data_IF_347868455302
#
_entry.id   IF_347868455302
#
_cell.length_a   1.000
_cell.length_b   1.000
_cell.length_c   1.000
_cell.angle_alpha   90.00
_cell.angle_beta   90.00
_cell.angle_gamma   90.00
#
_symmetry.space_group_name_H-M   'P 1'
#
loop_
_entity.id
_entity.type
_entity.pdbx_description
1 polymer ?
#
# COMPACT_ATOMS: atom_id res chain seq x y z
N UNK A 1 24.44 32.15 4.14
CA UNK A 1 24.30 30.86 3.51
C UNK A 1 25.31 30.43 2.10
N UNK A 2 26.56 31.67 1.93
CA UNK A 2 27.88 31.49 1.24
C UNK A 2 27.83 32.03 0.33
N UNK A 3 26.31 32.49 -0.64
CA UNK A 3 26.44 33.22 -1.01
C UNK A 3 26.85 34.91 -1.45
N UNK A 4 27.65 34.54 -2.38
CA UNK A 4 28.17 36.34 -3.04
C UNK A 4 26.41 36.67 -4.46
N UNK A 5 26.78 38.76 -3.73
CA UNK A 5 25.38 38.67 -4.84
C UNK A 5 26.76 40.36 -5.32
N UNK A 6 27.32 40.36 -6.87
CA UNK A 6 28.07 40.98 -7.88
C UNK A 6 27.19 41.08 -9.04
N UNK A 7 26.95 42.61 -9.00
CA UNK A 7 26.57 43.19 -10.59
C UNK A 7 25.09 42.91 -10.51
N UNK A 8 24.13 42.36 -9.57
CA UNK A 8 23.03 41.06 -9.69
C UNK A 8 22.86 40.07 -9.69
N UNK A 9 24.13 39.59 -9.82
CA UNK A 9 24.22 38.04 -10.44
C UNK A 9 24.50 37.40 -9.00
N UNK A 10 23.90 35.98 -8.60
CA UNK A 10 23.90 35.33 -7.39
C UNK A 10 25.25 34.52 -7.94
N UNK A 11 26.04 34.57 -6.92
CA UNK A 11 27.15 33.09 -7.23
C UNK A 11 26.98 32.27 -5.95
N UNK A 12 26.41 30.93 -6.53
CA UNK A 12 26.32 29.68 -5.89
C UNK A 12 27.44 29.29 -5.07
N UNK A 13 27.54 29.04 -4.28
CA UNK A 13 28.52 28.22 -3.69
C UNK A 13 28.55 26.66 -4.15
N UNK A 14 30.12 26.18 -4.39
CA UNK A 14 30.26 24.83 -4.81
C UNK A 14 29.79 23.48 -4.03
N UNK A 15 29.52 23.63 -2.47
CA UNK A 15 28.36 23.18 -1.69
C UNK A 15 26.72 22.95 -1.46
N UNK A 16 26.17 24.13 -2.99
CA UNK A 16 24.93 23.96 -3.26
C UNK A 16 24.52 23.55 -4.67
N UNK A 17 24.72 22.37 -4.94
CA UNK A 17 24.29 21.89 -6.45
C UNK A 17 23.22 21.93 -6.82
N UNK A 18 22.12 22.04 -5.37
CA UNK A 18 20.71 22.25 -5.76
C UNK A 18 20.11 23.72 -5.84
N UNK A 19 21.04 24.76 -6.26
CA UNK A 19 20.80 25.91 -6.47
C UNK A 19 20.89 26.11 -7.97
N UNK A 20 20.20 26.25 -8.65
CA UNK A 20 20.54 26.06 -10.04
C UNK A 20 19.70 27.47 -10.90
N UNK A 21 18.94 28.25 -10.30
CA UNK A 21 17.79 29.22 -10.99
C UNK A 21 17.36 30.10 -9.97
N UNK A 22 17.00 31.31 -10.53
CA UNK A 22 16.00 31.90 -9.97
C UNK A 22 15.08 31.58 -8.65
N UNK A 23 14.04 30.77 -9.41
CA UNK A 23 13.51 29.77 -8.29
C UNK A 23 13.67 29.57 -6.94
N UNK A 24 15.10 29.14 -7.08
CA UNK A 24 15.67 28.05 -5.64
C UNK A 24 16.25 29.84 -4.79
N UNK A 25 16.78 30.44 -5.73
CA UNK A 25 16.95 32.07 -4.84
C UNK A 25 16.13 32.24 -4.10
N UNK A 26 15.04 32.10 -4.85
CA UNK A 26 13.46 32.70 -4.27
C UNK A 26 13.44 32.05 -2.95
N UNK A 27 13.34 30.52 -3.26
CA UNK A 27 13.00 29.50 -2.05
C UNK A 27 13.98 29.86 -0.54
N UNK A 28 15.26 29.98 -0.93
CA UNK A 28 16.59 30.02 0.21
C UNK A 28 16.41 31.65 0.40
N UNK A 29 15.48 32.38 0.17
CA UNK A 29 14.81 34.00 0.78
C UNK A 29 13.91 33.65 1.74
N UNK A 30 12.72 33.16 0.93
CA UNK A 30 11.62 32.64 1.68
C UNK A 30 11.85 31.83 3.32
N UNK A 31 12.78 30.74 2.85
CA UNK A 31 13.19 30.14 4.10
C UNK A 31 13.90 30.89 5.00
N UNK A 32 14.36 31.40 4.89
CA UNK A 32 15.27 32.68 5.87
C UNK A 32 14.68 33.30 6.31
N UNK A 33 13.50 34.14 5.60
CA UNK A 33 12.54 34.72 6.21
C UNK A 33 11.57 34.76 6.90
N UNK A 34 10.84 33.24 6.84
CA UNK A 34 9.93 33.17 7.29
C UNK A 34 9.33 32.52 6.34
N UNK A 35 8.86 31.23 5.65
CA UNK A 35 7.75 30.62 4.88
C UNK A 35 5.99 30.90 5.84
N UNK A 36 5.77 31.05 7.06
CA UNK A 36 4.80 31.39 7.55
C UNK A 36 4.31 33.15 6.78
N UNK A 37 5.32 33.97 6.21
CA UNK A 37 4.74 35.39 5.34
C UNK A 37 4.90 34.73 4.00
N UNK A 38 4.54 33.48 3.76
CA UNK A 38 4.09 33.25 2.34
C UNK A 38 2.32 33.61 2.56
N UNK A 39 1.67 34.02 1.61
CA UNK A 39 0.33 33.64 1.06
C UNK A 39 0.23 32.72 0.62
N UNK A 40 -0.76 31.90 0.26
CA UNK A 40 -0.96 30.81 -0.72
C UNK A 40 -1.48 31.31 -1.44
N UNK A 41 -2.08 31.35 -2.92
CA UNK A 41 -2.83 31.58 -3.68
C UNK A 41 -3.14 30.30 -4.29
N UNK A 42 -4.77 29.90 -4.33
CA UNK A 42 -5.11 29.05 -4.70
C UNK A 42 -5.04 28.96 -5.97
N UNK A 43 -4.52 28.10 -7.51
CA UNK A 43 -4.94 28.01 -8.86
C UNK A 43 -6.10 28.84 -9.08
N UNK A 44 -6.26 29.05 -10.08
CA UNK A 44 -7.83 29.64 -10.30
C UNK A 44 -8.07 28.45 -11.35
N UNK A 45 -9.71 28.22 -11.19
CA UNK A 45 -9.85 26.99 -12.28
C UNK A 45 -10.51 27.53 -13.77
N UNK A 46 -9.47 26.92 -14.40
CA UNK A 46 -9.53 26.99 -15.65
C UNK A 46 -10.92 27.36 -16.29
N UNK A 47 -11.84 26.52 -16.12
CA UNK A 47 -12.88 26.06 -16.96
C UNK A 47 -14.18 26.38 -15.57
N UNK A 48 -15.47 26.51 -15.65
CA UNK A 48 -16.46 26.04 -15.26
C UNK A 48 -16.98 25.38 -16.05
N UNK A 49 -16.91 23.45 -15.49
CA UNK A 49 -17.83 22.38 -16.39
C UNK A 49 -17.81 21.68 -15.01
N UNK A 50 -18.56 20.29 -15.52
CA UNK A 50 -18.19 19.29 -15.11
C UNK A 50 -17.13 18.79 -14.55
N UNK A 51 -16.29 18.31 -13.68
CA UNK A 51 -14.99 17.81 -13.30
C UNK A 51 -15.15 16.82 -13.94
N UNK A 52 -14.19 15.71 -14.75
CA UNK A 52 -13.54 14.69 -14.90
C UNK A 52 -13.93 13.82 -14.12
N UNK A 53 -14.00 12.64 -13.63
CA UNK A 53 -13.45 11.55 -12.62
C UNK A 53 -12.56 11.30 -12.05
N UNK A 54 -11.58 11.88 -10.92
CA UNK A 54 -10.39 11.60 -10.79
C UNK A 54 -9.93 10.75 -10.53
N UNK A 55 -10.70 9.44 -9.62
CA UNK A 55 -9.90 8.49 -9.75
C UNK A 55 -10.34 7.48 -10.86
N UNK A 56 -9.29 6.68 -11.42
CA UNK A 56 -9.39 5.49 -12.13
C UNK A 56 -10.25 4.65 -12.11
N UNK A 57 -10.88 3.86 -12.62
CA UNK A 57 -11.55 2.35 -12.22
C UNK A 57 -11.03 1.24 -11.49
N UNK A 58 -9.40 1.44 -11.70
CA UNK A 58 -8.95 0.29 -10.73
C UNK A 58 -9.00 1.26 -9.38
N UNK A 59 -8.60 2.72 -9.33
CA UNK A 59 -8.39 2.92 -7.50
C UNK A 59 -9.88 2.92 -7.11
N UNK A 60 -10.73 2.84 -7.76
CA UNK A 60 -12.30 3.19 -7.35
C UNK A 60 -12.40 1.53 -6.67
N UNK A 61 -12.04 0.46 -7.69
CA UNK A 61 -12.26 -0.88 -7.14
C UNK A 61 -11.38 -1.10 -5.85
N UNK A 62 -10.38 -0.75 -5.69
CA UNK A 62 -9.12 -0.35 -4.46
C UNK A 62 -9.80 -0.03 -3.16
N UNK A 63 -10.30 0.86 -3.49
CA UNK A 63 -10.94 1.81 -2.14
C UNK A 63 -12.35 0.83 -2.32
N UNK A 64 -13.10 0.26 -3.08
CA UNK A 64 -14.41 -0.27 -2.62
C UNK A 64 -14.01 -1.52 -2.18
N UNK A 65 -13.02 -2.30 -2.53
CA UNK A 65 -12.51 -3.88 -1.60
C UNK A 65 -11.84 -3.02 -0.40
N UNK A 66 -11.15 -1.84 0.20
CA UNK A 66 -11.18 -1.82 1.38
C UNK A 66 -12.02 -1.29 2.36
N UNK A 67 -12.82 -0.87 1.74
CA UNK A 67 -14.11 -0.69 2.61
C UNK A 67 -15.20 -1.54 2.62
N UNK A 68 -15.15 -2.43 1.71
CA UNK A 68 -16.30 -3.58 1.89
C UNK A 68 -15.71 -4.91 2.66
N UNK A 69 -14.33 -4.86 2.61
CA UNK A 69 -13.84 -6.06 3.29
C UNK A 69 -13.88 -5.73 4.66
N UNK A 70 -13.40 -4.28 5.28
CA UNK A 70 -13.03 -4.01 6.68
C UNK A 70 -14.79 -4.25 7.06
N UNK A 71 -15.99 -3.60 6.12
CA UNK A 71 -17.54 -4.14 6.86
C UNK A 71 -17.94 -5.07 7.01
N UNK A 72 -17.08 -6.00 6.34
CA UNK A 72 -16.83 -7.88 6.77
C UNK A 72 -16.22 -8.23 8.35
N UNK A 73 -15.94 -7.11 8.63
CA UNK A 73 -15.27 -7.53 10.20
C UNK A 73 -13.61 -7.31 9.76
N UNK A 74 -13.07 -7.30 8.89
CA UNK A 74 -11.31 -7.35 8.79
C UNK A 74 -10.76 -6.32 9.20
N UNK A 75 -9.78 -6.61 9.81
CA UNK A 75 -8.61 -5.06 10.02
C UNK A 75 -7.88 -5.03 9.06
N UNK A 76 -7.18 -3.94 8.15
CA UNK A 76 -6.61 -3.53 7.22
C UNK A 76 -5.02 -3.90 7.57
N UNK A 77 -4.28 -4.26 7.04
CA UNK A 77 -2.79 -4.30 7.47
C UNK A 77 -2.12 -3.30 6.26
N UNK A 78 -1.54 -3.09 6.72
CA UNK A 78 -0.16 -2.51 5.86
C UNK A 78 1.33 -2.74 5.69
N UNK A 79 1.92 -3.67 5.03
CA UNK A 79 2.82 -4.69 5.34
C UNK A 79 3.73 -4.23 4.36
N UNK A 80 5.23 -4.71 4.63
CA UNK A 80 6.08 -4.23 3.81
C UNK A 80 6.24 -5.00 2.32
N UNK A 81 6.66 -4.15 1.23
CA UNK A 81 6.09 -5.20 -0.03
C UNK A 81 7.69 -5.67 -0.14
N UNK A 82 8.77 -5.95 1.18
CA UNK A 82 9.65 -6.83 0.87
C UNK A 82 9.88 -7.46 1.77
N UNK A 83 10.43 -9.03 1.10
CA UNK A 83 10.32 -10.10 2.19
C UNK A 83 11.68 -10.87 1.67
N UNK A 84 11.93 -12.03 3.00
CA UNK A 84 12.86 -12.92 3.09
C UNK A 84 13.00 -14.02 1.53
N UNK A 85 13.74 -14.26 1.15
CA UNK A 85 13.96 -14.97 -0.19
C UNK A 85 13.18 -16.64 -0.29
N UNK A 86 13.29 -16.97 1.22
CA UNK A 86 12.39 -18.64 1.26
C UNK A 86 10.59 -18.21 1.49
N UNK A 87 10.39 -17.49 1.99
CA UNK A 87 9.33 -16.73 1.84
C UNK A 87 9.05 -16.65 0.42
N UNK A 88 9.42 -15.68 -0.62
CA UNK A 88 9.26 -15.36 -1.42
C UNK A 88 9.02 -16.66 -2.62
N UNK A 89 9.92 -17.74 -2.35
CA UNK A 89 10.10 -18.54 -3.15
C UNK A 89 8.97 -19.63 -3.14
N UNK A 90 8.34 -19.65 -1.49
CA UNK A 90 7.67 -20.60 -1.20
C UNK A 90 6.20 -20.01 -2.01
N UNK A 91 6.02 -18.50 -2.22
CA UNK A 91 4.48 -18.59 -2.47
C UNK A 91 4.74 -17.39 -4.22
N UNK A 92 5.38 -18.47 -5.34
CA UNK A 92 6.50 -18.32 -6.41
C UNK A 92 6.92 -17.03 -7.00
N UNK A 93 7.44 -16.47 -6.22
CA UNK A 93 8.46 -15.65 -6.31
C UNK A 93 9.71 -16.05 -6.14
N UNK A 94 11.11 -14.99 -5.67
CA UNK A 94 12.17 -15.37 -4.80
C UNK A 94 13.45 -15.52 -6.46
N UNK A 95 12.79 -14.71 -7.54
CA UNK A 95 13.68 -15.13 -8.77
C UNK A 95 14.47 -13.53 -8.97
N UNK A 96 15.79 -13.69 -9.38
CA UNK A 96 16.61 -12.47 -9.38
C UNK A 96 16.07 -11.40 -10.21
N UNK A 97 14.97 -11.18 -10.71
CA UNK A 97 13.92 -10.12 -11.56
C UNK A 97 13.59 -9.44 -10.38
N UNK A 98 13.31 -9.96 -9.08
CA UNK A 98 12.58 -9.41 -8.13
C UNK A 98 13.45 -9.24 -6.65
N UNK A 99 14.68 -9.47 -6.91
CA UNK A 99 15.91 -9.45 -5.98
C UNK A 99 16.14 -7.52 -6.18
N UNK A 100 16.52 -7.57 -4.59
CA UNK A 100 17.17 -5.61 -4.51
C UNK A 100 18.41 -6.15 -4.60
N UNK A 101 18.88 -5.05 -5.48
CA UNK A 101 20.58 -4.75 -5.48
C UNK A 101 21.19 -4.05 -4.07
N UNK A 102 20.05 -3.66 -3.63
CA UNK A 102 20.52 -3.08 -1.98
C UNK A 102 19.64 -3.41 -0.88
N UNK A 103 19.19 -4.35 -0.10
CA UNK A 103 18.47 -4.93 0.16
C UNK A 103 18.79 -4.04 1.90
N UNK A 104 17.94 -3.28 2.76
CA UNK A 104 18.52 -3.27 4.19
C UNK A 104 18.98 -4.20 5.32
N UNK A 105 18.46 -5.62 4.64
CA UNK A 105 18.44 -6.48 5.17
C UNK A 105 18.35 -8.20 4.73
N UNK A 106 18.76 -9.16 4.60
CA UNK A 106 18.47 -10.13 4.30
C UNK A 106 17.07 -10.94 4.38
N UNK A 107 16.01 -10.31 5.42
CA UNK A 107 14.61 -10.16 5.88
C UNK A 107 13.91 -9.78 4.98
N UNK A 108 14.15 -8.59 3.89
CA UNK A 108 13.93 -7.87 3.37
C UNK A 108 14.63 -7.67 1.38
N UNK A 109 15.08 -8.89 1.24
CA UNK A 109 16.05 -9.00 -0.08
C UNK A 109 15.43 -9.36 -1.34
N UNK A 110 13.79 -9.62 -1.57
CA UNK A 110 12.93 -9.35 -2.95
C UNK A 110 11.66 -9.21 -2.38
N UNK A 111 11.04 -8.40 -3.86
CA UNK A 111 9.79 -8.02 -3.82
C UNK A 111 8.83 -9.53 -3.58
N UNK A 112 7.82 -8.71 -2.80
CA UNK A 112 6.83 -9.90 -2.53
C UNK A 112 6.31 -10.47 -3.92
N UNK A 113 5.80 -11.67 -4.23
CA UNK A 113 4.51 -12.35 -4.79
C UNK A 113 3.30 -12.23 -4.70
N UNK A 114 2.97 -12.13 -3.28
CA UNK A 114 2.07 -12.12 -2.90
C UNK A 114 1.67 -11.61 -1.34
N UNK A 115 0.08 -11.42 -1.45
CA UNK A 115 0.10 -10.44 -0.06
C UNK A 115 0.39 -11.45 1.03
N UNK A 116 -0.19 -12.87 1.17
CA UNK A 116 -0.18 -13.70 2.18
C UNK A 116 0.40 -14.17 3.10
N UNK A 117 2.01 -13.84 2.39
CA UNK A 117 3.63 -14.07 3.56
C UNK A 117 3.58 -13.41 4.52
N UNK A 118 2.65 -12.05 4.55
CA UNK A 118 2.95 -11.09 5.49
C UNK A 118 1.92 -10.87 6.14
N UNK A 119 0.78 -11.34 5.78
CA UNK A 119 -0.40 -11.70 6.45
C UNK A 119 -0.56 -12.62 7.50
N UNK A 120 0.13 -13.84 7.13
CA UNK A 120 1.01 -15.13 7.60
C UNK A 120 1.75 -14.33 9.05
N UNK A 121 2.57 -13.80 8.53
CA UNK A 121 3.44 -13.73 9.76
C UNK A 121 2.87 -12.50 10.61
N UNK A 122 1.92 -11.57 10.75
CA UNK A 122 1.01 -10.58 11.07
C UNK A 122 0.40 -11.49 12.33
N UNK A 123 -0.75 -12.40 11.37
CA UNK A 123 -0.75 -13.17 11.82
C UNK A 123 0.07 -14.28 13.16
N UNK A 124 0.69 -14.60 13.29
CA UNK A 124 1.60 -15.57 14.21
C UNK A 124 2.16 -14.81 14.75
N UNK A 125 2.55 -13.45 14.53
CA UNK A 125 2.84 -12.24 16.08
C UNK A 125 1.64 -12.36 16.45
N UNK A 126 0.50 -11.99 16.27
CA UNK A 126 -0.71 -11.68 16.77
C UNK A 126 -1.10 -13.09 18.02
N UNK A 127 -0.93 -13.95 17.42
CA UNK A 127 -1.50 -15.10 17.78
C UNK A 127 -0.29 -15.29 19.19
N UNK A 128 1.15 -15.10 19.12
CA UNK A 128 2.00 -15.14 20.05
C UNK A 128 1.85 -14.41 21.05
N UNK A 129 0.78 -13.19 21.04
CA UNK A 129 0.34 -12.17 22.11
C UNK A 129 -0.69 -12.80 22.53
N UNK A 130 -1.48 -13.94 22.03
CA UNK A 130 -2.75 -14.41 22.89
C UNK A 130 -4.20 -13.92 22.04
N UNK A 131 -3.63 -13.07 20.68
CA UNK A 131 -4.91 -12.73 19.85
C UNK A 131 -4.78 -14.09 19.04
N UNK A 132 -6.00 -15.26 19.73
CA UNK A 132 -6.17 -16.54 18.71
C UNK A 132 -7.34 -16.27 17.30
N UNK A 133 -8.38 -15.57 17.55
CA UNK A 133 -9.38 -14.86 16.60
C UNK A 133 -9.00 -13.87 15.93
N UNK A 134 -8.90 -13.94 14.63
CA UNK A 134 -8.37 -12.62 14.02
C UNK A 134 -9.37 -12.99 12.36
N UNK A 135 -9.26 -12.00 11.43
CA UNK A 135 -9.33 -11.51 10.42
C UNK A 135 -8.69 -10.32 9.83
N UNK A 136 -7.75 -10.66 8.75
CA UNK A 136 -6.78 -9.61 8.93
C UNK A 136 -7.09 -9.61 7.21
N UNK A 137 -7.01 -8.59 6.52
CA UNK A 137 -6.91 -8.56 5.09
C UNK A 137 -5.61 -6.94 4.41
N UNK A 138 -5.08 -7.01 3.38
CA UNK A 138 -4.60 -6.18 2.94
C UNK A 138 -5.10 -6.29 1.52
N UNK A 139 -5.03 -4.83 0.64
CA UNK A 139 -4.89 -4.55 -0.47
C UNK A 139 -3.72 -3.60 -0.99
N UNK A 140 -2.89 -4.11 -1.51
CA UNK A 140 -1.65 -3.77 -2.27
C UNK A 140 -0.96 -4.32 -3.12
N UNK A 141 0.12 -4.01 -4.06
CA UNK A 141 1.04 -4.27 -4.99
C UNK A 141 1.48 -5.81 -4.30
N UNK A 142 1.75 -6.45 -5.89
CA UNK A 142 2.75 -7.42 -5.69
C UNK A 142 3.55 -7.45 -6.86
N UNK A 143 4.36 -8.80 -6.83
CA UNK A 143 5.60 -8.33 -8.38
C UNK A 143 6.04 -9.99 -8.41
N UNK A 144 5.51 -9.65 -10.06
CA UNK A 144 5.86 -10.83 -10.33
C UNK A 144 7.55 -11.35 -11.53
N UNK A 145 7.50 -9.56 -11.76
CA UNK A 145 8.89 -9.82 -12.21
C UNK A 145 9.47 -8.26 -12.25
N UNK A 146 10.22 -8.02 -13.58
CA UNK A 146 11.42 -6.70 -12.79
C UNK A 146 10.64 -5.42 -13.33
N UNK A 147 9.89 -5.97 -14.38
CA UNK A 147 9.42 -4.49 -15.04
C UNK A 147 8.04 -3.89 -14.33
N UNK A 148 7.62 -2.56 -14.47
CA UNK A 148 6.87 -1.87 -13.89
C UNK A 148 5.24 -2.51 -14.53
N UNK A 149 5.16 -3.38 -15.48
CA UNK A 149 3.91 -4.37 -16.03
C UNK A 149 4.04 -5.54 -15.36
N UNK A 150 5.10 -5.87 -14.53
CA UNK A 150 4.80 -7.06 -13.63
C UNK A 150 4.55 -6.59 -12.58
N UNK A 151 4.11 -5.44 -12.00
CA UNK A 151 3.20 -5.03 -10.93
C UNK A 151 1.32 -5.23 -11.03
N UNK A 152 0.99 -6.09 -10.01
CA UNK A 152 -0.58 -6.13 -10.13
C UNK A 152 -0.34 -5.59 -8.35
N UNK A 153 -2.09 -4.74 -8.65
CA UNK A 153 -2.77 -4.92 -6.70
C UNK A 153 -3.64 -6.04 -7.05
N UNK A 154 -3.21 -6.58 -5.59
CA UNK A 154 -4.50 -7.28 -5.21
C UNK A 154 -5.09 -7.37 -4.01
N UNK A 155 -5.75 -7.58 -3.40
CA UNK A 155 -6.75 -7.90 -2.58
C UNK A 155 -6.58 -9.47 -1.78
N UNK A 156 -6.49 -9.61 -0.68
CA UNK A 156 -6.21 -10.90 -0.04
C UNK A 156 -6.11 -10.67 1.71
N UNK A 157 -6.91 -11.53 2.29
CA UNK A 157 -7.09 -11.91 3.71
C UNK A 157 -7.40 -13.30 3.94
N UNK A 158 -7.19 -13.01 5.46
CA UNK A 158 -7.03 -14.31 6.05
C UNK A 158 -8.08 -14.35 7.64
N UNK A 159 -8.62 -15.16 7.54
CA UNK A 159 -9.11 -15.61 8.89
C UNK A 159 -8.46 -16.35 9.57
N UNK A 160 -8.28 -16.63 10.88
CA UNK A 160 -7.91 -17.26 11.96
C UNK A 160 -8.71 -17.71 12.91
N UNK A 161 -8.72 -18.69 13.98
CA UNK A 161 -9.47 -18.90 14.86
C UNK A 161 -10.94 -19.18 14.35
N UNK A 162 -11.92 -18.12 15.34
CA UNK A 162 -13.29 -18.41 15.43
C UNK A 162 -14.42 -17.55 14.56
N UNK A 163 -15.46 -17.45 14.20
CA UNK A 163 -16.33 -16.83 13.47
C UNK A 163 -16.57 -15.51 14.37
N UNK A 164 -16.44 -15.47 15.84
CA UNK A 164 -16.82 -14.49 16.23
C UNK A 164 -16.40 -14.52 18.10
N UNK A 165 -16.43 -13.11 18.55
CA UNK A 165 -15.78 -14.00 20.07
C UNK A 165 -16.31 -14.37 21.03
N UNK A 166 -15.55 -15.14 21.99
CA UNK A 166 -16.60 -16.11 22.57
C UNK A 166 -17.55 -14.83 23.66
N UNK A 167 -18.94 -15.43 23.65
CA UNK A 167 -19.96 -14.39 24.43
C UNK A 167 -20.67 -15.58 25.60
N UNK A 168 -21.95 -14.82 25.94
CA UNK A 168 -22.27 -15.73 27.45
C UNK A 168 -23.08 -16.85 26.78
N UNK A 169 -23.48 -16.74 25.62
CA UNK A 169 -24.61 -17.78 25.06
C UNK A 169 -23.64 -18.61 23.74
N UNK A 170 -22.13 -18.87 23.62
CA UNK A 170 -21.55 -19.75 23.66
C UNK A 170 -21.44 -20.33 22.08
N UNK A 171 -22.33 -19.59 21.01
CA UNK A 171 -22.41 -19.99 19.43
C UNK A 171 -21.60 -19.87 19.07
N UNK A 172 -19.85 -19.83 19.12
CA UNK A 172 -18.71 -19.70 17.84
C UNK A 172 -18.50 -21.12 17.77
N UNK A 173 -18.27 -21.06 16.33
CA UNK A 173 -17.27 -22.04 15.68
C UNK A 173 -16.55 -21.62 15.21
N UNK A 174 -15.66 -22.45 14.79
CA UNK A 174 -14.28 -22.01 14.07
C UNK A 174 -14.60 -21.71 12.98
N UNK A 175 -13.96 -20.97 11.93
CA UNK A 175 -13.68 -20.50 10.68
C UNK A 175 -13.48 -21.75 9.61
N UNK A 176 -14.10 -21.54 8.59
CA UNK A 176 -14.01 -22.73 7.66
C UNK A 176 -13.37 -22.01 6.19
N UNK A 177 -13.08 -22.95 4.91
CA UNK A 177 -13.58 -22.57 3.89
C UNK A 177 -14.45 -21.73 3.13
N UNK A 178 -15.72 -21.91 4.08
CA UNK A 178 -17.06 -21.41 3.33
C UNK A 178 -16.96 -20.23 3.75
N UNK A 179 -16.82 -20.08 4.70
CA UNK A 179 -16.62 -18.17 5.48
C UNK A 179 -15.60 -17.16 4.56
N UNK A 180 -14.17 -17.57 3.99
CA UNK A 180 -13.55 -17.61 3.56
C UNK A 180 -14.27 -16.82 1.65
N UNK A 181 -14.42 -18.30 1.33
CA UNK A 181 -15.07 -18.34 0.26
C UNK A 181 -16.64 -17.31 -0.14
N UNK A 182 -17.50 -16.87 1.23
CA UNK A 182 -18.15 -16.05 1.00
C UNK A 182 -17.86 -14.14 0.81
N UNK A 183 -17.02 -14.68 1.92
CA UNK A 183 -16.34 -12.69 2.14
C UNK A 183 -15.85 -12.56 0.71
N UNK A 184 -14.81 -13.44 0.34
CA UNK A 184 -14.28 -13.15 -1.36
C UNK A 184 -15.21 -13.31 -2.64
N UNK A 185 -17.02 -13.76 -2.16
CA UNK A 185 -17.72 -13.69 -3.60
C UNK A 185 -18.23 -12.41 -2.71
N UNK A 186 -18.71 -11.82 -1.73
CA UNK A 186 -19.11 -10.42 -1.50
C UNK A 186 -18.38 -9.53 -1.82
N UNK A 187 -16.55 -9.39 -1.43
CA UNK A 187 -15.78 -8.61 -2.12
C UNK A 187 -15.60 -8.25 -3.73
N UNK A 188 -15.66 -9.52 -4.69
CA UNK A 188 -15.81 -9.20 -5.89
C UNK A 188 -17.51 -8.98 -6.75
N UNK A 189 -18.17 -8.80 -6.02
CA UNK A 189 -19.46 -8.69 -6.50
C UNK A 189 -19.66 -7.10 -6.42
N UNK A 190 -19.07 -6.65 -5.20
CA UNK A 190 -18.94 -5.07 -4.87
C UNK A 190 -17.65 -4.59 -5.82
N UNK A 191 -17.05 -4.65 -6.31
CA UNK A 191 -16.43 -4.47 -7.12
C UNK A 191 -15.91 -4.81 -8.85
N UNK A 192 -17.45 -4.98 -8.82
CA UNK A 192 -18.08 -5.46 -10.18
C UNK A 192 -17.51 -6.99 -11.17
N UNK A 193 -17.06 -7.37 -10.21
CA UNK A 193 -16.63 -9.13 -10.97
C UNK A 193 -18.19 -9.75 -11.82
N UNK A 194 -17.82 -10.09 -12.69
CA UNK A 194 -18.63 -11.25 -13.67
C UNK A 194 -19.40 -12.03 -11.97
N UNK A 195 -20.71 -12.16 -12.46
CA UNK A 195 -21.66 -12.94 -12.02
C UNK A 195 -21.04 -14.77 -11.91
N UNK A 196 -20.71 -15.09 -12.45
CA UNK A 196 -20.35 -16.46 -12.51
C UNK A 196 -18.97 -16.95 -12.42
N UNK A 197 -18.50 -16.39 -11.59
CA UNK A 197 -17.06 -16.56 -10.69
C UNK A 197 -17.00 -18.25 -10.29
N UNK A 198 -15.98 -18.74 -10.29
CA UNK A 198 -15.99 -20.04 -10.52
C UNK A 198 -14.64 -20.34 -9.06
N UNK A 199 -14.93 -21.15 -8.01
CA UNK A 199 -13.96 -21.09 -7.02
C UNK A 199 -13.33 -22.96 -7.18
N UNK A 200 -12.51 -22.85 -7.67
CA UNK A 200 -11.39 -24.20 -7.65
C UNK A 200 -10.46 -24.41 -6.52
N UNK A 201 -10.89 -25.48 -6.10
CA UNK A 201 -9.57 -26.37 -5.23
C UNK A 201 -8.25 -26.55 -5.83
N UNK A 202 -7.51 -25.34 -5.76
CA UNK A 202 -5.48 -25.88 -5.66
C UNK A 202 -5.13 -26.98 -5.12
#
# INVERSE_FOLDING_TARGET
LGFRLENDVAHVPSWRPDVMGEADLVEEVARVASLSKLVGKPFARPHLGVQKQVLTLQQNREQIARRVIAALGYNECVTYSFIDEVSAKLFGGGTDATMLANPISSEMSHMRPSLLPALLQAAARNQARGILDMALFEVGPVWHGGEPEDQETLACGILVGHTGPKDVHGTRRSVDLYDAKANAEVALNAMGAPSKVQFNRG
#
